data_IF_637774608160
#
_entry.id   IF_637774608160
#
_cell.length_a   1.000
_cell.length_b   1.000
_cell.length_c   1.000
_cell.angle_alpha   90.00
_cell.angle_beta   90.00
_cell.angle_gamma   90.00
#
_symmetry.space_group_name_H-M   'P 1'
#
loop_
_entity.id
_entity.type
_entity.pdbx_description
1 polymer ?
#
# COMPACT_ATOMS: atom_id res chain seq x y z
N UNK A 1 11.01 -17.44 -1.67
CA UNK A 1 10.25 -16.32 -0.91
C UNK A 1 10.70 -15.09 -1.18
N UNK A 2 10.01 -13.48 -1.81
CA UNK A 2 10.46 -12.47 -1.95
C UNK A 2 9.41 -11.35 -1.11
N UNK A 3 10.27 -10.29 -0.46
CA UNK A 3 9.06 -9.51 0.24
C UNK A 3 9.96 -8.22 0.29
N UNK A 4 8.82 -7.64 0.11
CA UNK A 4 9.32 -5.81 -0.20
C UNK A 4 8.67 -5.08 0.87
N UNK A 5 9.20 -3.90 1.70
CA UNK A 5 8.22 -3.42 2.15
C UNK A 5 8.86 -1.67 2.21
N UNK A 6 8.23 -0.88 2.69
CA UNK A 6 8.19 0.66 2.55
C UNK A 6 9.53 0.56 3.34
N UNK A 7 10.96 1.06 3.58
CA UNK A 7 11.81 1.41 4.80
C UNK A 7 11.92 2.76 4.71
N UNK A 8 10.87 3.26 5.86
CA UNK A 8 10.27 4.90 6.92
C UNK A 8 11.39 5.06 8.17
N UNK A 9 11.73 6.19 8.14
CA UNK A 9 11.77 6.86 9.51
C UNK A 9 10.29 6.87 10.49
N UNK A 10 10.30 6.74 11.52
CA UNK A 10 8.79 7.20 12.55
C UNK A 10 7.81 7.42 11.32
N UNK A 11 7.38 6.92 11.40
CA UNK A 11 5.62 7.34 10.39
C UNK A 11 4.96 8.48 11.47
N UNK A 12 5.24 8.77 12.25
CA UNK A 12 5.23 10.06 13.28
C UNK A 12 5.61 11.49 12.92
N UNK A 13 6.94 11.31 12.94
CA UNK A 13 8.18 12.04 12.86
C UNK A 13 8.75 12.32 11.02
N UNK A 14 8.24 11.76 10.33
CA UNK A 14 8.64 11.74 9.20
C UNK A 14 7.26 10.82 7.98
N UNK A 15 6.59 11.83 7.56
CA UNK A 15 5.48 11.14 6.79
C UNK A 15 5.87 10.26 5.39
N UNK A 16 7.59 10.10 5.01
CA UNK A 16 8.40 10.01 3.61
C UNK A 16 8.86 8.34 4.18
N UNK A 17 8.82 7.48 3.78
CA UNK A 17 10.13 6.28 3.65
C UNK A 17 10.82 6.86 2.88
N UNK A 18 12.31 6.12 3.89
CA UNK A 18 13.58 6.60 3.58
C UNK A 18 13.71 5.83 1.46
N UNK A 19 13.08 4.77 1.82
CA UNK A 19 13.44 3.71 0.60
C UNK A 19 12.39 2.54 0.63
N UNK A 20 12.90 1.60 -0.18
CA UNK A 20 11.83 0.62 -0.67
C UNK A 20 13.41 -1.14 0.05
N UNK A 21 12.64 -1.41 0.99
CA UNK A 21 13.55 -2.70 1.67
C UNK A 21 13.17 -3.93 0.83
N UNK A 22 14.29 -4.98 0.82
CA UNK A 22 13.74 -5.97 -0.14
C UNK A 22 15.02 -7.27 0.73
N UNK A 23 14.20 -8.83 0.93
CA UNK A 23 14.55 -9.05 1.42
C UNK A 23 14.32 -10.65 0.65
N UNK A 24 15.03 -11.81 0.94
CA UNK A 24 14.49 -13.14 -0.16
C UNK A 24 14.83 -14.22 0.85
N UNK A 25 14.00 -15.03 0.73
CA UNK A 25 14.26 -16.16 1.27
C UNK A 25 14.49 -17.51 0.35
N UNK A 26 15.03 -18.85 0.61
CA UNK A 26 15.40 -19.52 -0.99
C UNK A 26 14.80 -20.78 0.08
N UNK A 27 14.36 -20.59 1.29
CA UNK A 27 14.15 -22.07 1.77
C UNK A 27 12.86 -21.98 3.10
N UNK A 28 11.87 -21.39 1.61
CA UNK A 28 10.99 -21.31 2.26
C UNK A 28 9.94 -20.71 3.61
N UNK A 29 11.08 -19.41 3.54
CA UNK A 29 10.88 -18.50 4.89
C UNK A 29 11.47 -18.43 6.00
N UNK A 30 12.22 -19.72 6.35
CA UNK A 30 13.16 -20.13 7.16
C UNK A 30 14.16 -19.50 7.82
N UNK A 31 14.85 -18.83 6.67
CA UNK A 31 16.15 -17.81 6.77
C UNK A 31 15.79 -16.48 5.29
N UNK A 32 16.22 -15.58 6.36
CA UNK A 32 16.25 -14.55 5.26
C UNK A 32 17.84 -13.95 4.51
N UNK A 33 17.84 -13.25 3.62
CA UNK A 33 19.10 -12.98 3.55
C UNK A 33 18.70 -11.45 4.21
N UNK A 34 20.30 -10.72 4.33
CA UNK A 34 20.20 -9.24 4.50
C UNK A 34 19.15 -8.10 3.85
N UNK A 35 18.69 -7.19 4.32
CA UNK A 35 17.65 -6.46 3.65
C UNK A 35 18.61 -5.71 3.00
N UNK A 36 18.06 -5.60 1.66
CA UNK A 36 18.96 -4.29 0.81
C UNK A 36 17.53 -2.99 0.46
N UNK A 37 18.23 -2.30 0.64
CA UNK A 37 17.63 -1.24 0.96
C UNK A 37 17.54 -0.16 -0.66
N UNK A 38 16.57 0.11 -1.27
CA UNK A 38 16.34 0.64 -2.45
C UNK A 38 16.05 1.98 -2.13
N UNK A 39 16.99 3.22 -3.03
CA UNK A 39 16.56 4.51 -2.63
C UNK A 39 16.78 5.41 -4.14
N UNK A 40 15.70 6.09 -4.53
CA UNK A 40 15.66 6.97 -5.55
C UNK A 40 16.21 8.39 -5.37
N UNK A 41 16.61 9.03 -5.94
CA UNK A 41 17.35 10.49 -6.25
C UNK A 41 15.54 11.09 -6.93
N UNK A 42 15.77 12.38 -6.47
CA UNK A 42 14.71 13.02 -6.27
C UNK A 42 13.41 12.83 -6.02
N UNK A 43 12.93 11.99 -4.85
CA UNK A 43 11.79 11.45 -4.11
C UNK A 43 11.82 10.61 -3.14
N UNK A 44 10.78 10.11 -2.45
CA UNK A 44 10.72 8.92 -1.55
C UNK A 44 10.11 7.65 -2.45
N UNK A 45 9.99 6.35 -2.75
CA UNK A 45 9.27 5.34 -3.48
C UNK A 45 7.94 4.84 -1.97
N UNK A 46 7.09 4.65 -2.84
CA UNK A 46 5.87 3.98 -2.07
C UNK A 46 5.26 3.27 -3.01
N UNK A 47 3.97 2.50 -2.26
CA UNK A 47 3.05 1.42 -2.45
C UNK A 47 3.89 0.83 -3.67
N UNK A 48 4.83 0.00 -3.00
CA UNK A 48 5.78 -1.11 -3.63
C UNK A 48 5.14 -2.77 -4.33
N UNK A 49 4.99 -2.75 -5.18
CA UNK A 49 4.60 -4.16 -5.72
C UNK A 49 5.02 -5.15 -6.03
N UNK A 50 5.36 -6.65 -6.21
CA UNK A 50 6.14 -7.01 -7.07
C UNK A 50 5.58 -8.00 -7.55
N UNK A 51 5.72 -8.53 -9.37
CA UNK A 51 5.22 -9.16 -10.14
C UNK A 51 6.66 -10.37 -10.21
N UNK A 52 6.55 -11.37 -10.50
CA UNK A 52 6.98 -12.93 -11.03
C UNK A 52 6.76 -13.42 -12.48
N UNK A 53 7.47 -12.75 -13.70
CA UNK A 53 7.28 -13.19 -14.75
C UNK A 53 7.39 -14.72 -14.94
N UNK A 54 7.05 -15.13 -16.23
CA UNK A 54 7.37 -16.58 -16.59
C UNK A 54 8.77 -17.12 -16.59
N UNK A 55 9.42 -16.13 -16.93
CA UNK A 55 10.80 -16.36 -17.17
C UNK A 55 11.69 -16.62 -15.59
N UNK A 56 10.96 -16.29 -14.03
CA UNK A 56 11.32 -16.23 -13.18
C UNK A 56 11.95 -14.41 -12.69
N UNK A 57 11.65 -13.56 -14.00
CA UNK A 57 12.14 -12.19 -13.40
C UNK A 57 11.36 -11.66 -12.35
N UNK A 58 11.96 -11.05 -11.15
CA UNK A 58 11.37 -10.30 -10.49
C UNK A 58 11.27 -9.08 -10.99
N UNK A 59 9.89 -8.30 -10.89
CA UNK A 59 9.45 -7.12 -11.09
C UNK A 59 9.23 -6.05 -10.33
N UNK A 60 10.05 -5.49 -9.62
CA UNK A 60 9.26 -4.76 -8.72
C UNK A 60 9.26 -3.05 -8.68
N UNK A 61 7.98 -2.77 -8.71
CA UNK A 61 7.35 -1.64 -9.15
C UNK A 61 7.49 -0.77 -7.77
N UNK A 62 6.94 0.07 -8.11
CA UNK A 62 7.05 1.37 -7.36
C UNK A 62 6.59 3.01 -7.85
N UNK A 63 5.78 3.95 -6.95
CA UNK A 63 5.87 5.15 -7.13
C UNK A 63 6.47 6.18 -6.49
N UNK A 64 6.91 6.87 -7.27
CA UNK A 64 7.83 8.05 -6.17
C UNK A 64 6.88 9.20 -6.46
N UNK A 65 7.26 9.84 -4.74
CA UNK A 65 7.14 10.84 -4.49
C UNK A 65 7.72 11.85 -3.70
N UNK A 66 7.84 13.21 -3.58
CA UNK A 66 7.07 13.90 -4.70
C UNK A 66 7.29 13.91 -6.27
N UNK A 67 6.88 13.89 -7.44
CA UNK A 67 7.18 13.19 -8.28
C UNK A 67 6.06 12.24 -9.60
N UNK A 68 6.28 12.07 -10.76
CA UNK A 68 5.68 12.24 -11.70
C UNK A 68 5.53 10.78 -12.25
N UNK A 69 6.24 9.90 -11.49
CA UNK A 69 6.61 8.60 -12.02
C UNK A 69 6.32 7.51 -10.92
N UNK A 70 5.61 6.80 -12.06
CA UNK A 70 5.96 5.00 -11.74
C UNK A 70 7.04 4.49 -12.25
N UNK A 71 8.18 3.46 -11.29
CA UNK A 71 9.27 2.95 -11.25
C UNK A 71 9.57 1.57 -11.60
N UNK A 72 9.95 1.08 -12.28
CA UNK A 72 10.26 -0.53 -12.07
C UNK A 72 12.00 -0.62 -11.94
N UNK A 73 12.14 -1.85 -11.59
CA UNK A 73 13.22 -2.74 -11.71
C UNK A 73 13.04 -3.94 -11.89
N UNK A 74 14.41 -4.46 -12.61
CA UNK A 74 14.25 -6.08 -12.52
C UNK A 74 15.29 -6.66 -11.73
N UNK A 75 14.89 -8.19 -11.16
CA UNK A 75 16.34 -9.12 -11.10
C UNK A 75 15.57 -10.28 -11.74
N UNK A 76 16.65 -11.28 -11.61
CA UNK A 76 16.56 -12.25 -12.02
C UNK A 76 17.34 -13.86 -10.97
N UNK A 77 17.70 -12.53 -10.31
CA UNK A 77 18.08 -13.41 -8.88
C UNK A 77 17.59 -13.35 -7.28
N UNK A 78 17.06 -11.87 -7.69
CA UNK A 78 16.83 -11.00 -5.91
C UNK A 78 18.19 -10.81 -5.34
N UNK A 79 19.14 -10.51 -6.09
CA UNK A 79 20.36 -10.20 -5.94
C UNK A 79 20.56 -8.64 -6.47
N UNK A 80 20.85 -9.15 -7.47
CA UNK A 80 21.33 -7.93 -8.78
C UNK A 80 19.87 -7.16 -9.50
N UNK A 81 20.09 -5.86 -9.12
CA UNK A 81 18.68 -5.25 -9.73
C UNK A 81 19.47 -4.25 -10.99
N UNK A 82 18.74 -4.33 -11.71
CA UNK A 82 18.49 -3.28 -13.09
C UNK A 82 18.77 -2.16 -12.13
N UNK A 83 19.26 -0.55 -13.23
CA UNK A 83 19.26 0.42 -12.62
C UNK A 83 17.77 0.60 -12.92
N UNK A 84 16.68 1.82 -11.65
CA UNK A 84 15.64 2.06 -12.04
C UNK A 84 14.92 2.51 -13.26
N UNK A 85 13.77 2.23 -13.90
CA UNK A 85 13.50 2.56 -15.08
C UNK A 85 11.69 3.51 -14.95
N UNK A 86 11.39 4.45 -15.86
CA UNK A 86 10.30 4.61 -15.85
C UNK A 86 9.33 3.81 -16.26
N UNK A 87 8.13 3.40 -15.81
CA UNK A 87 6.50 2.67 -16.56
C UNK A 87 6.39 3.56 -17.96
N UNK A 88 6.58 3.18 -19.32
CA UNK A 88 6.14 4.71 -20.08
C UNK A 88 5.22 4.60 -20.13
N UNK A 89 4.22 5.87 -20.59
CA UNK A 89 3.09 6.15 -21.21
C UNK A 89 2.30 6.54 -20.03
N UNK A 90 2.41 6.03 -18.67
CA UNK A 90 1.22 6.23 -17.68
C UNK A 90 1.94 7.53 -16.43
N UNK A 91 1.29 8.33 -16.27
CA UNK A 91 1.36 9.44 -15.14
C UNK A 91 0.53 9.50 -13.78
N UNK A 92 1.28 8.97 -12.70
CA UNK A 92 0.18 8.78 -11.62
C UNK A 92 -0.76 10.34 -11.67
N UNK A 93 -1.52 10.25 -10.95
CA UNK A 93 -2.41 10.87 -9.87
C UNK A 93 -1.54 11.78 -9.15
N UNK A 94 -1.79 13.26 -9.43
CA UNK A 94 -1.01 14.14 -8.04
C UNK A 94 -1.72 14.36 -6.77
N UNK A 95 -1.15 14.50 -6.02
CA UNK A 95 -1.68 14.68 -4.64
C UNK A 95 -2.44 13.40 -3.89
N UNK A 96 -2.36 12.39 -4.50
CA UNK A 96 -2.89 11.54 -4.11
C UNK A 96 -2.43 10.02 -3.42
N UNK A 97 -1.30 10.47 -3.35
CA UNK A 97 0.16 9.79 -2.86
C UNK A 97 -0.05 8.66 -1.29
N UNK A 98 -1.32 8.32 -1.24
CA UNK A 98 -1.95 7.85 0.39
C UNK A 98 -2.46 6.49 -0.20
N UNK A 99 -3.09 5.58 -0.94
CA UNK A 99 -3.13 4.82 -1.24
C UNK A 99 -3.36 3.70 -2.59
N UNK A 100 -2.58 2.64 -2.61
CA UNK A 100 -2.51 2.03 -3.45
C UNK A 100 -3.32 1.94 -4.87
N UNK A 101 -2.55 2.87 -5.46
CA UNK A 101 -3.14 3.10 -6.89
C UNK A 101 -2.91 2.27 -8.47
N UNK A 102 -2.62 1.24 -7.80
CA UNK A 102 -2.43 -0.02 -8.95
C UNK A 102 -2.02 -1.46 -7.97
N UNK A 103 -2.18 -2.21 -8.95
CA UNK A 103 -2.05 -3.71 -8.79
C UNK A 103 -1.60 -4.27 -10.20
N UNK A 104 -0.99 -5.88 -9.35
CA UNK A 104 -0.83 -6.39 -10.42
C UNK A 104 -0.80 -8.22 -10.52
N UNK A 105 -0.93 -8.53 -11.79
CA UNK A 105 -1.02 -10.04 -11.27
C UNK A 105 -0.50 -11.10 -13.01
N UNK A 106 -0.06 -12.19 -12.73
CA UNK A 106 0.65 -12.54 -13.97
C UNK A 106 -0.59 -13.64 -14.51
N UNK A 107 -0.22 -13.39 -15.96
CA UNK A 107 -1.05 -14.61 -16.54
C UNK A 107 -0.81 -16.30 -16.48
N UNK A 108 -1.24 -17.34 -17.41
CA UNK A 108 -0.29 -18.70 -17.65
C UNK A 108 0.49 -18.66 -18.68
N UNK A 109 0.80 -17.85 -19.15
CA UNK A 109 2.27 -17.57 -19.55
C UNK A 109 3.83 -16.68 -18.93
N UNK A 110 3.04 -15.99 -18.12
CA UNK A 110 4.16 -15.67 -16.85
C UNK A 110 4.00 -14.22 -17.45
N UNK A 111 3.26 -13.36 -18.14
CA UNK A 111 3.27 -12.17 -18.21
C UNK A 111 2.42 -11.20 -17.36
N UNK A 112 2.66 -9.88 -16.76
CA UNK A 112 2.34 -9.50 -15.75
C UNK A 112 1.07 -8.26 -16.29
N UNK A 113 0.15 -8.38 -15.56
CA UNK A 113 -0.74 -7.35 -16.22
C UNK A 113 -0.90 -6.58 -15.19
N UNK A 114 -0.21 -5.16 -15.13
CA UNK A 114 -0.53 -4.07 -14.36
C UNK A 114 -2.00 -3.12 -14.41
N UNK A 115 -2.57 -3.04 -13.60
CA UNK A 115 -3.10 -2.07 -13.57
C UNK A 115 -3.09 -0.83 -12.38
N UNK A 116 -3.59 0.11 -13.36
CA UNK A 116 -3.01 1.69 -12.30
C UNK A 116 -4.58 2.80 -12.63
N UNK A 117 -4.36 3.87 -11.78
CA UNK A 117 -5.01 4.42 -11.64
C UNK A 117 -4.29 5.76 -12.22
N UNK A 118 -4.02 6.16 -12.97
CA UNK A 118 -3.31 7.29 -13.57
C UNK A 118 -4.13 8.10 -14.77
N UNK A 119 -3.19 9.46 -15.59
CA UNK A 119 -3.50 9.88 -16.51
C UNK A 119 -3.07 9.46 -17.46
N UNK A 120 -3.08 9.20 -18.91
CA UNK A 120 -3.10 9.75 -20.01
C UNK A 120 -2.18 10.90 -20.60
N UNK A 121 -1.16 10.93 -21.62
CA UNK A 121 -0.82 11.74 -22.30
C UNK A 121 -1.54 11.77 -23.64
N UNK A 122 -1.54 12.93 -23.87
CA UNK A 122 -1.63 14.25 -23.92
C UNK A 122 -2.81 15.09 -23.06
N UNK A 123 -3.74 14.25 -22.69
CA UNK A 123 -5.33 14.74 -22.44
C UNK A 123 -5.37 15.05 -21.07
N UNK A 124 -3.99 14.18 -20.31
CA UNK A 124 -4.20 14.47 -18.88
C UNK A 124 -5.61 14.10 -18.35
N UNK A 125 -6.44 13.13 -18.62
CA UNK A 125 -7.59 12.40 -18.31
C UNK A 125 -6.85 11.19 -17.40
N UNK A 126 -8.03 11.26 -16.11
CA UNK A 126 -7.84 10.32 -15.17
C UNK A 126 -8.75 9.05 -15.69
N UNK A 127 -8.13 8.05 -15.43
CA UNK A 127 -8.86 6.61 -15.97
C UNK A 127 -7.73 5.23 -15.52
N UNK A 128 -8.59 3.75 -15.68
CA UNK A 128 -7.91 2.50 -15.15
C UNK A 128 -7.30 2.43 -16.58
N UNK A 129 -5.67 2.44 -16.48
CA UNK A 129 -4.88 1.71 -17.30
C UNK A 129 -4.39 0.53 -17.21
N UNK A 130 -4.20 -0.34 -18.37
CA UNK A 130 -3.96 -1.68 -17.83
C UNK A 130 -2.45 -1.66 -18.77
N UNK A 131 -1.05 -2.08 -18.38
CA UNK A 131 0.37 -2.40 -18.70
C UNK A 131 -0.11 -4.18 -18.83
N UNK A 132 0.86 -4.17 -19.89
CA UNK A 132 1.18 -5.73 -19.79
C UNK A 132 2.92 -5.79 -19.71
N UNK A 133 3.62 -6.67 -19.07
CA UNK A 133 4.84 -6.91 -18.85
C UNK A 133 5.19 -8.50 -19.79
N UNK A 134 5.81 -8.39 -21.39
CA UNK A 134 6.03 -9.33 -21.71
C UNK A 134 7.05 -10.42 -21.47
N UNK A 135 7.91 -10.41 -20.63
CA UNK A 135 9.06 -10.32 -19.93
C UNK A 135 10.19 -9.78 -20.81
N UNK A 136 10.41 -8.88 -21.44
CA UNK A 136 11.41 -8.21 -21.91
C UNK A 136 11.04 -6.47 -21.25
N UNK A 137 10.00 -6.10 -21.89
CA UNK A 137 9.12 -4.44 -21.21
C UNK A 137 7.94 -4.36 -21.01
N UNK A 138 7.62 -3.30 -20.88
CA UNK A 138 6.12 -2.84 -20.51
C UNK A 138 5.78 -2.57 -22.15
N UNK A 139 4.39 -2.93 -22.57
CA UNK A 139 3.72 -3.02 -23.63
C UNK A 139 3.35 -1.55 -23.77
N UNK A 140 2.38 -0.85 -24.56
CA UNK A 140 1.92 0.25 -24.42
C UNK A 140 0.26 -0.03 -23.74
N UNK A 141 0.12 1.49 -22.65
CA UNK A 141 -0.99 1.31 -22.27
C UNK A 141 -2.46 1.35 -22.87
N UNK A 142 -3.02 0.46 -22.24
CA UNK A 142 -4.62 0.15 -22.80
C UNK A 142 -5.61 1.25 -21.70
N UNK A 143 -6.29 1.96 -22.09
CA UNK A 143 -7.52 2.05 -21.13
C UNK A 143 -8.63 1.36 -21.08
N UNK A 144 -8.57 0.72 -19.58
CA UNK A 144 -9.77 -0.07 -18.88
C UNK A 144 -11.04 0.69 -18.66
N UNK A 145 -10.65 1.72 -17.91
CA UNK A 145 -12.26 2.39 -17.68
C UNK A 145 -12.60 3.41 -18.84
N UNK A 146 -14.24 3.99 -18.48
CA UNK A 146 -14.44 5.12 -19.06
C UNK A 146 -13.92 6.70 -18.72
N UNK A 147 -13.72 7.42 -18.92
CA UNK A 147 -12.76 8.78 -18.73
C UNK A 147 -14.26 9.56 -18.10
N UNK A 148 -14.93 9.10 -16.75
CA UNK A 148 -16.14 9.44 -16.22
C UNK A 148 -15.59 9.28 -14.99
N UNK A 149 -15.35 10.42 -13.93
CA UNK A 149 -15.76 10.42 -12.39
C UNK A 149 -14.27 10.06 -12.15
N UNK A 150 -13.47 10.13 -11.03
CA UNK A 150 -12.29 9.61 -10.42
C UNK A 150 -11.94 8.28 -10.00
N UNK A 151 -11.68 7.38 -11.08
CA UNK A 151 -11.46 5.95 -10.81
C UNK A 151 -10.12 5.71 -9.83
N UNK A 152 -10.32 5.17 -8.78
CA UNK A 152 -9.30 4.81 -7.56
C UNK A 152 -9.44 3.28 -7.27
N UNK A 153 -7.88 2.76 -6.93
CA UNK A 153 -8.36 1.39 -6.06
C UNK A 153 -8.06 0.57 -7.15
N UNK A 154 -7.62 -0.14 -8.14
CA UNK A 154 -7.63 -0.90 -8.76
C UNK A 154 -6.96 -2.18 -8.34
N UNK A 155 -7.85 -3.10 -8.58
CA UNK A 155 -7.37 -4.48 -8.48
C UNK A 155 -7.23 -5.41 -9.57
N UNK A 156 -6.56 -6.36 -9.84
CA UNK A 156 -6.45 -7.21 -10.64
C UNK A 156 -6.04 -8.77 -10.11
N UNK A 157 -6.63 -9.68 -10.72
CA UNK A 157 -6.57 -11.33 -10.93
C UNK A 157 -6.62 -11.64 -11.89
N UNK A 158 -5.91 -12.74 -12.18
CA UNK A 158 -5.90 -13.83 -13.01
C UNK A 158 -6.40 -15.19 -12.91
N UNK A 159 -8.07 -15.33 -13.16
CA UNK A 159 -9.01 -16.53 -13.24
C UNK A 159 -8.21 -17.42 -14.87
N UNK A 160 -8.18 -18.38 -14.24
CA UNK A 160 -8.05 -19.91 -15.05
C UNK A 160 -6.69 -19.55 -15.70
N UNK A 161 -5.75 -18.63 -15.71
CA UNK A 161 -4.30 -18.20 -16.53
C UNK A 161 -4.70 -17.26 -17.46
N UNK A 162 -5.80 -17.24 -18.25
CA UNK A 162 -6.59 -16.72 -19.50
C UNK A 162 -7.54 -15.99 -18.96
N UNK A 163 -8.26 -15.28 -18.19
CA UNK A 163 -9.01 -14.16 -17.72
C UNK A 163 -9.06 -13.54 -16.96
N UNK A 164 -8.55 -12.21 -17.24
CA UNK A 164 -8.34 -11.14 -16.01
C UNK A 164 -9.69 -10.51 -15.66
N UNK A 165 -9.83 -10.15 -14.20
CA UNK A 165 -10.78 -9.68 -13.48
C UNK A 165 -9.91 -8.51 -12.90
N UNK A 166 -11.00 -7.44 -13.41
CA UNK A 166 -10.40 -5.90 -12.47
C UNK A 166 -11.59 -5.43 -12.18
N UNK A 167 -11.72 -4.74 -10.79
CA UNK A 167 -12.39 -4.21 -10.25
C UNK A 167 -11.31 -2.75 -9.74
N UNK A 168 -12.70 -1.86 -9.66
CA UNK A 168 -12.05 -0.85 -9.24
C UNK A 168 -13.30 0.34 -8.47
N UNK A 169 -13.28 1.43 -8.01
CA UNK A 169 -14.39 2.18 -7.80
C UNK A 169 -14.26 3.56 -7.96
N UNK A 170 -15.07 4.17 -8.47
CA UNK A 170 -15.10 5.97 -8.87
C UNK A 170 -15.96 6.33 -7.94
N UNK A 171 -15.50 7.89 -8.16
CA UNK A 171 -16.43 9.10 -7.10
C UNK A 171 -15.99 10.52 -8.10
N UNK A 172 -17.38 11.01 -7.75
CA UNK A 172 -17.47 12.23 -8.25
C UNK A 172 -16.78 13.55 -8.84
N UNK A 173 -15.94 13.56 -7.37
CA UNK A 173 -15.01 14.42 -6.60
C UNK A 173 -13.62 13.56 -6.59
N UNK A 174 -12.69 14.09 -6.69
CA UNK A 174 -11.43 14.16 -6.29
C UNK A 174 -11.01 13.50 -5.04
N UNK A 175 -12.10 14.63 -4.15
CA UNK A 175 -11.87 14.88 -2.39
C UNK A 175 -12.87 13.29 -2.57
N UNK A 176 -12.94 13.35 -0.70
CA UNK A 176 -14.04 12.54 0.08
C UNK A 176 -15.18 13.42 0.63
N UNK A 177 -16.23 13.79 -0.05
CA UNK A 177 -17.08 14.61 0.51
C UNK A 177 -18.52 13.91 1.23
N UNK A 178 -18.99 14.31 2.20
CA UNK A 178 -20.14 13.59 3.16
C UNK A 178 -20.96 13.25 1.85
N UNK A 179 -21.80 12.34 1.27
CA UNK A 179 -23.10 12.26 0.16
C UNK A 179 -22.55 12.10 -0.84
N UNK A 180 -21.69 12.18 -1.06
CA UNK A 180 -20.75 11.68 -2.52
C UNK A 180 -20.85 10.63 -3.11
N UNK A 181 -21.48 10.16 -4.03
CA UNK A 181 -21.97 9.07 -4.69
C UNK A 181 -20.56 8.15 -5.42
N UNK A 182 -20.36 7.26 -4.77
CA UNK A 182 -19.44 6.06 -4.95
C UNK A 182 -19.57 5.06 -6.07
N UNK A 183 -19.40 4.38 -7.29
CA UNK A 183 -19.55 3.44 -7.75
C UNK A 183 -18.23 2.20 -7.93
N UNK A 184 -19.64 1.47 -7.41
CA UNK A 184 -18.34 -0.01 -7.88
C UNK A 184 -18.19 -0.42 -9.30
N UNK A 185 -16.75 -0.83 -10.03
CA UNK A 185 -16.99 -1.48 -11.45
C UNK A 185 -16.23 -2.63 -11.41
N UNK A 186 -16.48 -3.32 -12.19
CA UNK A 186 -16.01 -4.70 -12.60
C UNK A 186 -15.95 -5.18 -13.91
N UNK A 187 -15.03 -5.43 -14.70
CA UNK A 187 -14.93 -5.49 -15.63
C UNK A 187 -14.00 -7.18 -16.14
N UNK A 188 -14.20 -7.31 -17.35
CA UNK A 188 -12.94 -8.50 -17.33
C UNK A 188 -12.84 -9.01 -19.05
N UNK A 189 -11.57 -9.90 -18.87
CA UNK A 189 -11.16 -9.85 -20.51
C UNK A 189 -11.05 -11.48 -20.71
N UNK A 190 -10.81 -12.18 -21.95
CA UNK A 190 -10.31 -12.93 -22.00
C UNK A 190 -9.02 -12.89 -23.00
N UNK A 191 -8.02 -13.43 -22.49
CA UNK A 191 -6.51 -13.19 -23.07
C UNK A 191 -5.74 -14.39 -24.02
N UNK A 192 -5.07 -14.49 -24.78
CA UNK A 192 -4.66 -15.24 -25.72
C UNK A 192 -3.75 -16.35 -24.66
N UNK A 193 -3.65 -16.61 -23.76
CA UNK A 193 -2.82 -17.30 -22.86
C UNK A 193 -3.78 -18.27 -22.84
N UNK A 194 -3.17 -19.80 -22.55
CA UNK A 194 -3.46 -21.27 -22.32
C UNK A 194 -4.46 -21.14 -20.90
N UNK A 195 -5.52 -21.93 -20.67
CA UNK A 195 -6.27 -21.90 -19.59
C UNK A 195 -5.39 -23.09 -19.13
N UNK A 196 -5.05 -22.64 -17.55
CA UNK A 196 -4.88 -23.97 -16.58
C UNK A 196 -5.90 -24.77 -16.15
N UNK A 197 -5.33 -26.10 -16.55
CA UNK A 197 -6.79 -27.15 -16.21
C UNK A 197 -6.50 -27.01 -14.39
N UNK A 198 -7.87 -26.54 -14.26
CA UNK A 198 -7.60 -26.97 -12.69
C UNK A 198 -7.29 -28.68 -12.12
N UNK A 199 -6.47 -28.07 -10.89
CA UNK A 199 -6.14 -29.75 -10.31
C UNK A 199 -7.46 -30.20 -10.08
N UNK A 200 -7.59 -31.61 -10.15
CA UNK A 200 -8.82 -32.30 -9.33
C UNK A 200 -8.76 -32.18 -7.94
N UNK A 201 -10.35 -31.37 -7.45
CA UNK A 201 -10.25 -31.70 -5.84
C UNK A 201 -9.88 -32.81 -5.23
N UNK A 202 -9.27 -32.92 -4.39
CA UNK A 202 -8.77 -34.12 -3.40
C UNK A 202 -9.94 -34.96 -3.33
N UNK A 203 -10.54 -35.92 -3.82
CA UNK A 203 -11.67 -36.19 -3.46
C UNK A 203 -11.40 -36.03 -1.92
N UNK A 204 -12.65 -36.05 -1.11
CA UNK A 204 -12.47 -36.00 0.65
C UNK A 204 -12.42 -37.30 1.28
N UNK A 205 -11.07 -36.79 1.78
CA UNK A 205 -10.79 -38.45 2.27
C UNK A 205 -11.63 -38.31 3.28
N UNK A 206 -12.72 -39.32 4.02
CA UNK A 206 -13.43 -39.44 5.25
C UNK A 206 -12.55 -39.16 6.66
N UNK A 207 -12.86 -37.24 7.20
CA UNK A 207 -12.63 -36.79 8.01
C UNK A 207 -12.71 -38.22 9.37
N UNK A 208 -11.68 -38.42 10.21
CA UNK A 208 -11.86 -39.18 11.14
C UNK A 208 -12.72 -38.54 12.09
N UNK A 209 -13.28 -39.52 12.80
CA UNK A 209 -14.65 -38.87 13.65
C UNK A 209 -13.48 -37.97 14.21
N UNK A 210 -14.11 -37.01 15.05
CA UNK A 210 -13.54 -35.57 15.67
C UNK A 210 -13.48 -36.34 17.09
N UNK A 211 -12.08 -36.27 17.52
CA UNK A 211 -11.92 -37.18 19.25
C UNK A 211 -12.68 -36.39 19.87
N UNK A 212 -13.06 -37.76 20.51
CA UNK A 212 -13.96 -37.66 21.58
C UNK A 212 -13.58 -36.18 22.90
N UNK A 213 -14.52 -35.41 22.53
CA UNK A 213 -14.13 -34.26 23.62
C UNK A 213 -13.56 -34.56 24.91
N UNK A 214 -12.17 -34.78 25.35
CA UNK A 214 -12.09 -34.54 26.38
C UNK A 214 -12.46 -33.55 27.12
N UNK A 215 -13.25 -34.29 28.70
CA UNK A 215 -13.87 -33.27 29.20
C UNK A 215 -13.12 -32.29 29.79
N UNK A 216 -13.37 -30.73 29.30
CA UNK A 216 -12.97 -29.69 29.98
C UNK A 216 -12.34 -30.05 31.29
N UNK A 217 -11.17 -29.80 31.98
CA UNK A 217 -10.86 -29.74 33.01
C UNK A 217 -12.09 -28.99 34.43
N UNK A 218 -12.52 -29.36 34.94
CA UNK A 218 -13.24 -28.33 35.72
C UNK A 218 -12.59 -26.92 36.13
N UNK A 219 -12.82 -25.87 35.80
CA UNK A 219 -12.26 -24.70 36.29
C UNK A 219 -11.90 -24.34 37.56
N UNK A 220 -11.26 -24.90 37.95
CA UNK A 220 -10.51 -24.05 39.18
C UNK A 220 -11.01 -22.91 39.82
N UNK A 221 -11.62 -22.73 41.29
CA UNK A 221 -12.15 -21.74 40.71
C UNK A 221 -11.00 -20.85 41.26
N UNK A 222 -11.73 -19.27 40.77
CA UNK A 222 -10.25 -18.32 40.98
C UNK A 222 -10.43 -17.92 42.38
N UNK A 223 -9.25 -17.75 43.21
CA UNK A 223 -9.06 -17.13 44.25
C UNK A 223 -9.94 -16.02 43.99
N UNK A 224 -10.87 -15.94 44.82
CA UNK A 224 -11.71 -14.70 46.13
C UNK A 224 -11.27 -13.74 45.93
N UNK A 225 -10.77 -12.60 44.90
CA UNK A 225 -10.16 -11.32 45.76
C UNK A 225 -11.08 -10.90 46.46
N UNK A 226 -10.61 -9.97 47.72
CA UNK A 226 -11.38 -9.80 48.71
C UNK A 226 -11.72 -8.20 48.21
N UNK A 227 -12.81 -7.69 48.36
CA UNK A 227 -13.40 -6.61 48.29
C UNK A 227 -12.47 -5.50 48.52
N UNK A 228 -11.79 -5.42 49.72
CA UNK A 228 -11.09 -4.55 49.84
C UNK A 228 -9.52 -4.01 48.84
N UNK A 229 -9.09 -5.49 48.01
CA UNK A 229 -8.04 -5.07 47.15
C UNK A 229 -8.18 -4.74 45.64
N UNK A 230 -9.73 -4.90 45.57
CA UNK A 230 -10.38 -3.64 44.13
C UNK A 230 -10.34 -2.09 44.57
N UNK A 231 -9.52 -1.60 44.10
CA UNK A 231 -9.35 -0.30 43.94
C UNK A 231 -10.16 -0.10 43.07
N UNK A 232 -11.38 0.85 42.87
CA UNK A 232 -12.19 1.81 41.85
C UNK A 232 -10.58 2.13 40.86
N UNK A 233 -10.86 1.58 39.65
CA UNK A 233 -10.47 2.30 38.69
C UNK A 233 -10.69 4.13 38.44
N UNK A 234 -9.97 5.05 39.26
CA UNK A 234 -10.02 6.13 39.14
C UNK A 234 -9.36 6.60 37.99
N UNK A 235 -10.29 7.04 36.31
CA UNK A 235 -9.62 7.43 35.63
C UNK A 235 -9.29 8.61 35.33
N UNK A 236 -9.38 9.70 36.68
CA UNK A 236 -8.72 10.76 36.96
C UNK A 236 -7.11 11.42 37.26
N UNK A 237 -6.87 9.62 37.49
CA UNK A 237 -5.34 9.56 38.03
C UNK A 237 -4.33 9.26 36.50
N UNK A 238 -5.38 9.09 35.43
CA UNK A 238 -4.39 8.91 34.28
C UNK A 238 -3.86 10.36 33.62
N UNK A 239 -4.17 11.36 34.18
CA UNK A 239 -4.14 12.29 33.69
C UNK A 239 -3.96 13.38 35.28
N UNK A 240 -2.55 14.07 35.28
CA UNK A 240 -2.48 14.98 36.28
C UNK A 240 -2.65 16.55 35.54
N UNK A 241 -3.37 17.07 36.16
CA UNK A 241 -4.32 18.36 36.10
C UNK A 241 -2.97 19.63 35.20
N UNK A 242 -1.83 19.29 35.77
CA UNK A 242 -0.34 19.39 35.26
C UNK A 242 -0.27 19.52 33.90
N UNK A 243 -0.75 18.32 33.41
CA UNK A 243 -0.08 18.31 32.10
C UNK A 243 -1.26 18.69 31.13
N UNK A 244 -2.46 19.22 31.30
CA UNK A 244 -3.08 20.55 30.39
C UNK A 244 -2.67 21.54 30.43
N UNK A 245 -2.09 22.09 31.78
CA UNK A 245 -1.75 23.62 31.71
C UNK A 245 -0.55 23.52 31.27
N UNK A 246 0.19 22.60 31.86
CA UNK A 246 1.52 22.48 30.70
C UNK A 246 1.66 22.91 28.98
N UNK A 247 0.29 21.76 28.49
CA UNK A 247 0.02 21.93 27.01
C UNK A 247 -0.21 23.12 26.66
N UNK A 248 -1.63 23.38 27.32
CA UNK A 248 -1.97 24.85 27.36
C UNK A 248 -0.94 26.12 26.63
N UNK A 249 -0.21 26.29 27.88
CA UNK A 249 0.45 27.30 28.18
C UNK A 249 2.11 27.35 26.93
N UNK A 250 2.38 26.28 26.91
CA UNK A 250 3.05 25.30 25.37
C UNK A 250 2.45 25.65 24.04
N UNK A 251 1.84 25.40 23.86
CA UNK A 251 0.49 25.99 22.72
C UNK A 251 0.44 27.43 22.09
N UNK A 252 0.46 28.26 23.32
CA UNK A 252 0.52 29.70 23.92
C UNK A 252 1.64 30.53 22.89
N UNK A 253 2.70 29.73 23.46
CA UNK A 253 4.01 30.83 23.53
C UNK A 253 4.11 31.06 22.33
N UNK A 254 3.87 30.06 21.00
CA UNK A 254 4.80 31.08 19.42
C UNK A 254 3.54 32.43 19.21
N UNK A 255 2.29 32.10 19.93
CA UNK A 255 1.66 33.22 19.56
C UNK A 255 2.21 34.92 20.86
N UNK A 256 2.71 34.71 22.15
CA UNK A 256 3.06 35.17 22.68
C UNK A 256 4.36 36.15 22.27
N UNK A 257 5.30 35.32 21.63
CA UNK A 257 6.42 35.60 20.69
C UNK A 257 6.31 36.37 19.47
N UNK A 258 5.40 36.07 18.64
CA UNK A 258 5.17 36.89 17.56
C UNK A 258 4.49 37.93 17.86
N UNK A 259 3.73 38.15 19.41
CA UNK A 259 3.24 39.81 19.66
C UNK A 259 4.49 40.32 19.89
N UNK A 260 5.10 39.78 20.72
CA UNK A 260 6.35 40.33 21.67
C UNK A 260 7.56 41.01 19.83
N UNK A 261 7.64 40.56 19.01
CA UNK A 261 8.15 40.80 17.64
C UNK A 261 7.36 42.42 17.22
N UNK A 262 6.02 41.76 16.93
CA UNK A 262 5.51 43.12 16.43
C UNK A 262 5.50 43.95 17.43
N UNK A 263 5.29 44.16 18.86
CA UNK A 263 5.37 45.54 19.08
C UNK A 263 6.81 45.73 19.54
N UNK A 264 8.05 44.86 19.02
CA UNK A 264 9.30 45.41 19.27
C UNK A 264 9.51 46.11 17.81
N UNK A 265 9.06 45.86 16.69
CA UNK A 265 8.88 46.00 15.42
C UNK A 265 8.39 47.96 15.14
N UNK A 266 7.33 47.67 16.10
CA UNK A 266 6.51 48.70 15.77
C UNK A 266 7.05 49.88 16.66
N UNK A 267 7.66 49.63 17.73
CA UNK A 267 8.09 50.61 18.24
C UNK A 267 9.51 50.72 17.92
N UNK A 268 10.51 50.37 17.11
CA UNK A 268 11.71 50.65 16.30
C UNK A 268 11.18 51.53 15.37
N UNK A 269 9.83 51.48 14.49
CA UNK A 269 9.76 52.19 13.42
C UNK A 269 9.29 54.02 14.23
N UNK A 270 8.97 53.92 15.31
CA UNK A 270 8.40 55.36 15.54
C UNK A 270 9.57 55.95 16.47
N UNK A 271 10.82 55.66 16.44
CA UNK A 271 11.98 56.17 16.76
C UNK A 271 12.55 56.86 15.05
#
# INVERSE_FOLDING_TARGET
>A
VHVFWEEGGDRWVSDHPVGVAYTLSTDGGQTWSMPQVFTHTGGFPRQIMLGVDGQGQIVAIWRLVPGDGIYYQVSSDGRQWSAPQRIPGIWPIEGTAVFDDYDVAADSLGHLHFVVSGRDFPTGRQAIFRLEWDGTGWLEPERVSPYEGYPEFPRIASGLGNRLHGVWYSKQWPGYEEGQEMRLWYSTRAIPAPAWTPAPMPTPTETPPPPTRTPFPTPTPFPTVPPDAVRPFNPATLYTEGDEVMGLLLSLLPVAVLIGLVMAVSRARRR
#
